data_IF_208657672951
#
_entry.id   IF_208657672951
#
_cell.length_a   1.000
_cell.length_b   1.000
_cell.length_c   1.000
_cell.angle_alpha   90.00
_cell.angle_beta   90.00
_cell.angle_gamma   90.00
#
_symmetry.space_group_name_H-M   'P 1'
#
loop_
_entity.id
_entity.type
_entity.pdbx_description
1 polymer ?
#
# COMPACT_ATOMS: atom_id res chain seq x y z
N UNK A 1 -27.72 4.28 15.20
CA UNK A 1 -26.51 2.98 15.35
C UNK A 1 -25.14 3.74 14.47
N UNK A 2 -24.54 3.48 15.61
CA UNK A 2 -23.38 4.39 15.43
C UNK A 2 -21.95 3.68 14.37
N UNK A 3 -21.97 4.57 13.50
CA UNK A 3 -21.12 4.17 12.51
C UNK A 3 -19.54 4.85 12.89
N UNK A 4 -18.99 3.76 13.66
CA UNK A 4 -17.91 3.20 14.56
C UNK A 4 -17.08 2.54 14.17
N UNK A 5 -16.87 2.46 12.54
CA UNK A 5 -15.79 2.09 11.77
C UNK A 5 -14.95 3.27 11.25
N UNK A 6 -15.01 4.37 12.07
CA UNK A 6 -14.19 5.40 11.13
C UNK A 6 -13.01 5.84 12.12
N UNK A 7 -11.92 5.91 11.28
CA UNK A 7 -10.53 6.04 11.97
C UNK A 7 -9.48 5.33 12.40
N UNK A 8 -8.85 4.53 12.51
CA UNK A 8 -7.65 4.01 13.01
C UNK A 8 -6.41 5.44 12.82
N UNK A 9 -6.40 5.47 14.16
CA UNK A 9 -5.85 6.84 14.60
C UNK A 9 -4.57 6.80 14.63
N UNK A 10 -3.88 6.97 13.22
CA UNK A 10 -2.51 6.79 12.73
C UNK A 10 -1.49 6.66 11.84
N UNK A 11 -2.73 6.15 10.48
CA UNK A 11 -2.41 6.14 9.10
C UNK A 11 -1.56 7.21 8.56
N UNK A 12 -1.88 8.70 9.02
CA UNK A 12 -1.89 9.71 8.30
C UNK A 12 -0.19 10.33 8.29
N UNK A 13 0.77 9.27 8.95
CA UNK A 13 1.93 9.83 8.97
C UNK A 13 2.63 9.02 7.64
N UNK A 14 3.54 9.57 6.69
CA UNK A 14 4.36 9.14 5.53
C UNK A 14 4.81 7.84 5.67
N UNK A 15 5.30 7.75 6.84
CA UNK A 15 6.09 6.27 7.34
C UNK A 15 5.00 5.22 7.38
N UNK A 16 3.73 5.34 8.32
CA UNK A 16 2.60 4.79 8.17
C UNK A 16 2.05 3.95 7.07
N UNK A 17 1.97 4.84 6.30
CA UNK A 17 1.26 3.93 4.93
C UNK A 17 2.59 3.78 4.27
N UNK A 18 3.72 4.33 4.20
CA UNK A 18 4.96 3.20 3.30
C UNK A 18 5.35 1.54 4.00
N UNK A 19 4.96 1.53 5.75
CA UNK A 19 5.16 0.47 5.96
C UNK A 19 3.99 -0.81 5.77
N UNK A 20 2.36 0.04 5.62
CA UNK A 20 1.67 -0.93 5.10
C UNK A 20 1.20 -1.63 4.03
N UNK A 21 2.03 -0.85 2.89
CA UNK A 21 2.12 -1.25 1.78
C UNK A 21 3.20 -2.23 1.21
N UNK A 22 4.50 -1.35 2.00
CA UNK A 22 5.55 -2.51 2.15
C UNK A 22 5.19 -3.73 2.73
N UNK A 23 4.58 -3.90 3.40
CA UNK A 23 4.06 -4.83 4.36
C UNK A 23 3.00 -5.88 3.83
N UNK A 24 2.41 -5.37 3.04
CA UNK A 24 1.43 -6.00 1.96
C UNK A 24 2.22 -6.38 0.82
N UNK A 25 2.91 -5.78 0.22
CA UNK A 25 3.77 -6.39 -0.87
C UNK A 25 4.83 -7.96 -0.24
N UNK A 26 5.16 -7.38 0.88
CA UNK A 26 5.75 -8.69 1.35
C UNK A 26 5.23 -9.97 1.99
N UNK A 27 4.13 -10.01 2.57
CA UNK A 27 2.93 -10.62 2.83
C UNK A 27 1.66 -10.44 2.43
N UNK A 28 1.68 -11.42 1.33
CA UNK A 28 0.00 -10.78 0.75
C UNK A 28 -0.99 -11.06 1.57
N UNK A 29 -1.20 -12.70 2.32
CA UNK A 29 -1.66 -13.44 3.33
C UNK A 29 -2.26 -12.20 4.41
N UNK A 30 -1.55 -11.28 4.22
CA UNK A 30 -2.46 -10.25 5.66
C UNK A 30 -3.20 -9.01 4.41
N UNK A 31 -3.42 -9.30 3.34
CA UNK A 31 -4.47 -8.54 2.18
C UNK A 31 -5.48 -8.36 2.63
N UNK A 32 -6.86 -9.34 3.06
CA UNK A 32 -7.86 -9.85 3.13
C UNK A 32 -8.39 -8.46 4.48
N UNK A 33 -7.27 -9.10 5.59
CA UNK A 33 -7.59 -8.30 6.86
C UNK A 33 -7.15 -6.93 6.70
N UNK A 34 -5.92 -6.27 5.91
CA UNK A 34 -6.12 -5.28 5.80
C UNK A 34 -7.03 -4.47 5.07
N UNK A 35 -7.51 -5.42 4.17
CA UNK A 35 -8.63 -4.45 2.83
C UNK A 35 -10.01 -4.76 3.54
N UNK A 36 -10.14 -5.13 4.89
CA UNK A 36 -11.47 -4.92 5.61
C UNK A 36 -11.50 -4.19 6.80
N UNK A 37 -10.43 -3.23 6.86
CA UNK A 37 -9.94 -2.21 8.08
C UNK A 37 -9.79 -0.90 7.02
N UNK A 38 -8.99 -0.88 5.84
CA UNK A 38 -8.59 0.40 5.51
C UNK A 38 -8.80 0.43 4.04
N UNK A 39 -9.17 1.37 3.48
CA UNK A 39 -9.47 1.77 1.59
C UNK A 39 -8.64 2.90 1.32
N UNK A 40 -8.74 2.78 -0.22
CA UNK A 40 -7.70 3.98 -0.82
C UNK A 40 -8.01 4.93 0.11
N UNK A 41 -8.84 5.40 0.07
CA UNK A 41 -9.64 7.19 1.08
C UNK A 41 -8.90 7.17 2.13
N UNK A 42 -8.30 6.24 3.03
CA UNK A 42 -7.72 6.47 4.57
C UNK A 42 -6.29 7.11 4.39
N UNK A 43 -5.74 6.61 3.09
CA UNK A 43 -4.07 6.95 2.58
C UNK A 43 -4.48 8.61 2.72
N UNK A 44 -3.66 9.74 3.12
CA UNK A 44 -3.58 10.91 2.94
C UNK A 44 -2.94 11.32 1.41
N UNK A 45 -1.73 10.52 0.95
CA UNK A 45 -0.90 10.87 0.13
C UNK A 45 -1.63 10.64 -1.32
N UNK A 46 -1.76 11.01 -2.33
CA UNK A 46 -2.58 11.09 -3.22
C UNK A 46 -1.80 9.85 -3.73
N UNK A 47 -0.50 9.02 -3.76
CA UNK A 47 0.70 8.39 -4.29
C UNK A 47 0.12 7.00 -3.76
N UNK A 48 0.14 6.88 -2.42
CA UNK A 48 -0.34 5.86 -1.71
C UNK A 48 -1.82 5.66 -2.28
N UNK A 49 -2.53 6.65 -2.10
CA UNK A 49 -4.28 5.93 -2.58
C UNK A 49 -3.90 5.41 -3.98
N UNK A 50 -3.60 5.55 -4.87
CA UNK A 50 -3.49 5.49 -6.32
C UNK A 50 -2.62 3.91 -5.98
N UNK A 51 -1.43 3.57 -5.42
CA UNK A 51 -0.97 2.52 -5.46
C UNK A 51 -1.57 1.45 -4.74
N UNK A 52 -2.09 1.66 -4.19
CA UNK A 52 -3.73 1.05 -3.20
C UNK A 52 -4.63 0.57 -3.90
N UNK A 53 -4.93 1.52 -5.08
CA UNK A 53 -5.81 0.91 -5.94
C UNK A 53 -5.47 0.05 -7.23
N UNK A 54 -4.28 -0.03 -7.17
CA UNK A 54 -3.63 -0.89 -8.25
C UNK A 54 -3.33 -2.21 -7.69
N UNK A 55 -2.75 -2.49 -6.09
CA UNK A 55 -2.91 -3.44 -5.32
C UNK A 55 -4.53 -4.45 -5.32
N UNK A 56 -5.51 -3.35 -4.78
CA UNK A 56 -6.94 -3.94 -4.67
C UNK A 56 -7.21 -5.18 -6.29
N UNK A 57 -6.69 -4.13 -7.06
CA UNK A 57 -6.80 -4.43 -8.83
C UNK A 57 -6.23 -5.71 -8.85
N UNK A 58 -5.10 -5.99 -8.22
CA UNK A 58 -4.08 -6.89 -8.95
C UNK A 58 -4.91 -8.28 -8.24
N UNK A 59 -4.95 -7.95 -6.89
CA UNK A 59 -5.29 -9.32 -6.40
C UNK A 59 -7.03 -9.43 -6.32
N UNK A 60 -8.03 -8.70 -7.23
CA UNK A 60 -8.88 -8.75 -7.71
C UNK A 60 -8.82 -9.85 -8.87
N UNK A 61 -7.45 -9.72 -9.47
CA UNK A 61 -7.06 -10.52 -10.95
C UNK A 61 -6.43 -11.59 -10.77
N UNK A 62 -6.50 -11.96 -9.56
CA UNK A 62 -5.74 -13.18 -8.91
C UNK A 62 -3.95 -12.97 -8.82
N UNK A 63 -3.60 -11.94 -9.05
CA UNK A 63 -2.19 -11.56 -9.72
C UNK A 63 -1.45 -11.46 -7.98
N UNK A 64 -0.26 -11.98 -7.46
CA UNK A 64 0.63 -11.22 -6.84
C UNK A 64 0.98 -9.94 -6.70
N UNK A 65 0.90 -9.16 -5.75
CA UNK A 65 1.56 -8.15 -5.11
C UNK A 65 2.78 -8.21 -5.04
N UNK A 66 3.43 -7.97 -5.68
CA UNK A 66 5.04 -8.20 -5.45
C UNK A 66 5.24 -6.47 -6.77
N UNK A 67 6.66 -6.00 -5.91
CA UNK A 67 7.16 -4.69 -6.77
C UNK A 67 7.18 -4.63 -7.92
N UNK A 68 7.28 -5.92 -8.76
CA UNK A 68 7.30 -5.74 -10.29
C UNK A 68 6.20 -5.91 -11.07
N UNK A 69 5.03 -6.54 -10.50
CA UNK A 69 3.59 -7.04 -11.43
C UNK A 69 3.10 -5.97 -10.73
N UNK A 70 3.26 -4.74 -9.61
CA UNK A 70 2.56 -3.74 -9.30
C UNK A 70 3.25 -2.53 -10.11
N UNK A 71 4.61 -2.33 -10.72
CA UNK A 71 4.89 -1.41 -11.28
C UNK A 71 4.85 -1.88 -13.22
N UNK A 72 4.67 -2.93 -13.05
CA UNK A 72 3.84 -3.61 -14.51
C UNK A 72 2.65 -3.13 -14.87
N UNK A 73 1.54 -3.01 -13.72
CA UNK A 73 0.19 -2.77 -13.75
C UNK A 73 -0.01 -1.59 -13.57
N UNK A 74 0.82 -0.67 -12.83
CA UNK A 74 0.77 0.79 -13.06
C UNK A 74 1.20 1.15 -14.69
N UNK A 75 2.34 0.97 -15.18
CA UNK A 75 2.94 1.22 -16.54
C UNK A 75 1.82 0.51 -17.55
N UNK A 76 1.30 -0.49 -16.85
CA UNK A 76 -0.05 -1.04 -18.15
C UNK A 76 -0.99 0.15 -18.35
N UNK A 77 -1.06 0.79 -17.16
CA UNK A 77 -2.50 2.31 -17.57
C UNK A 77 -1.61 3.37 -18.49
N UNK A 78 -0.65 3.33 -18.91
CA UNK A 78 0.30 4.70 -19.42
C UNK A 78 1.69 4.47 -18.67
N UNK A 79 2.59 5.08 -19.55
CA UNK A 79 3.85 5.59 -18.95
C UNK A 79 4.16 6.56 -18.37
N UNK A 80 2.96 7.29 -18.45
CA UNK A 80 2.77 9.05 -17.44
C UNK A 80 2.27 8.52 -15.89
N UNK A 81 2.10 7.15 -16.06
CA UNK A 81 1.38 7.00 -14.87
C UNK A 81 2.11 6.78 -13.55
N UNK A 82 3.30 5.54 -14.12
CA UNK A 82 4.58 5.64 -13.57
C UNK A 82 5.47 6.91 -13.40
N UNK A 83 5.64 7.58 -14.14
CA UNK A 83 6.05 9.07 -13.44
C UNK A 83 5.34 9.78 -12.45
N UNK A 84 3.85 10.14 -12.57
CA UNK A 84 3.28 10.84 -11.81
C UNK A 84 3.28 10.10 -10.11
N UNK A 85 3.89 8.92 -9.99
CA UNK A 85 3.50 8.18 -8.39
C UNK A 85 5.06 8.69 -7.90
N UNK A 86 6.36 9.35 -8.92
CA UNK A 86 7.83 9.51 -8.54
C UNK A 86 8.49 7.88 -9.27
N UNK A 87 8.19 7.11 -10.29
CA UNK A 87 8.63 6.44 -10.88
C UNK A 87 8.99 5.02 -10.19
N UNK A 88 9.53 3.95 -11.31
CA UNK A 88 10.10 2.75 -10.26
C UNK A 88 10.98 3.07 -8.99
N UNK A 89 11.44 3.79 -9.23
CA UNK A 89 12.65 3.87 -7.90
C UNK A 89 11.74 4.54 -6.57
N UNK A 90 10.68 5.26 -6.54
CA UNK A 90 9.73 5.72 -5.46
C UNK A 90 9.09 3.99 -5.33
N UNK A 91 8.49 3.60 -5.54
CA UNK A 91 8.41 1.85 -5.78
C UNK A 91 9.07 1.36 -5.02
N UNK A 92 10.51 0.73 -5.70
CA UNK A 92 11.28 0.18 -4.77
C UNK A 92 11.44 0.76 -3.82
N UNK A 93 11.69 2.36 -3.41
CA UNK A 93 11.93 2.55 -2.10
C UNK A 93 10.20 1.97 -1.04
N UNK A 94 9.48 2.10 -1.71
CA UNK A 94 8.19 2.02 -0.51
C UNK A 94 8.64 0.56 -0.44
N UNK A 95 9.07 -0.59 -1.21
CA UNK A 95 9.30 -1.91 -1.24
C UNK A 95 10.55 -1.81 -0.16
N UNK A 96 11.18 -0.91 0.04
CA UNK A 96 12.38 -1.58 0.78
C UNK A 96 12.13 -0.81 2.50
N UNK A 97 12.03 0.35 2.02
CA UNK A 97 11.68 1.38 2.98
C UNK A 97 10.24 0.66 3.78
N UNK A 98 10.10 -0.50 3.95
CA UNK A 98 9.19 -1.64 4.66
C UNK A 98 10.45 -0.90 6.01
N UNK A 99 10.25 -0.53 7.44
CA UNK A 99 11.36 -0.18 8.09
C UNK A 99 10.68 -2.10 8.83
N UNK A 100 12.07 -2.56 8.45
CA UNK A 100 12.01 -3.92 9.34
C UNK A 100 10.92 -4.03 10.30
N UNK A 101 10.17 -5.31 10.63
CA UNK A 101 9.63 -5.87 11.57
C UNK A 101 10.14 -5.62 12.80
N UNK A 102 11.41 -4.86 12.79
CA UNK A 102 11.96 -4.56 14.20
C UNK A 102 12.28 -3.38 14.25
N UNK A 103 11.38 -2.17 13.87
CA UNK A 103 11.57 -1.09 14.46
C UNK A 103 9.86 -1.07 15.27
N UNK A 104 9.31 -1.95 15.37
CA UNK A 104 7.52 -1.82 16.08
C UNK A 104 8.08 -3.21 17.73
N UNK A 105 8.82 -2.72 17.72
CA UNK A 105 8.84 -3.88 19.50
C UNK A 105 7.80 -2.72 20.01
N UNK A 106 6.56 -2.65 20.27
CA UNK A 106 5.45 -2.65 20.81
C UNK A 106 5.37 -3.61 21.50
N UNK A 107 5.85 -3.92 22.80
CA UNK A 107 5.40 -4.72 24.02
C UNK A 107 3.66 -4.93 24.02
N UNK A 108 3.30 -5.99 23.68
CA UNK A 108 2.11 -6.62 24.31
C UNK A 108 2.18 -7.44 25.42
#
# INVERSE_FOLDING_TARGET
MSDDRRNIPGIYSPDAEQSVIGGLMLDNDRWDEVALRLSADDFFQKVHKVIYQEMTRLVAAGKPLDLITLSESIESRGKDALEQLGGFAYLAELSKNTPSAAKYRCVL
#
